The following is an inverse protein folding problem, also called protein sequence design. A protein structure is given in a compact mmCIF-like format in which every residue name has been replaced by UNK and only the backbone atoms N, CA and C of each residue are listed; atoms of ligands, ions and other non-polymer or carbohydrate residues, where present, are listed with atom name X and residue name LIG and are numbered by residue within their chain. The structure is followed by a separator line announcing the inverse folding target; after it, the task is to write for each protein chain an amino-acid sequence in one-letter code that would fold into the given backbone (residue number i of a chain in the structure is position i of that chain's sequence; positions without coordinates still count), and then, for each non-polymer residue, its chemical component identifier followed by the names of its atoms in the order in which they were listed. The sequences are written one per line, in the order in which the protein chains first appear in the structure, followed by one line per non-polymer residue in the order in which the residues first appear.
data_IF_322493611045
#
_entry.id   IF_322493611045
#
_cell.length_a   1.000
_cell.length_b   1.000
_cell.length_c   1.000
_cell.angle_alpha   90.00
_cell.angle_beta   90.00
_cell.angle_gamma   90.00
#
_symmetry.space_group_name_H-M   'P 1'
#
loop_
_entity.id
_entity.type
_entity.pdbx_description
1 polymer ?
#
# COMPACT_ATOMS: atom_id res chain seq x y z
N UNK A 1 -19.73 14.45 -0.37
CA UNK A 1 -19.06 13.36 -0.32
C UNK A 1 -19.37 13.20 -1.89
N UNK A 2 -18.10 13.14 -2.86
CA UNK A 2 -18.23 13.18 -4.21
C UNK A 2 -18.23 11.34 -4.71
N UNK A 3 -19.58 10.51 -4.39
CA UNK A 3 -19.60 9.56 -4.92
C UNK A 3 -19.28 8.61 -5.57
N UNK A 4 -18.58 9.91 -7.08
CA UNK A 4 -17.20 9.58 -7.76
C UNK A 4 -15.83 9.16 -7.51
N UNK A 5 -15.94 10.17 -6.44
CA UNK A 5 -14.55 10.00 -5.85
C UNK A 5 -13.79 8.59 -4.93
N UNK A 6 -15.24 8.04 -4.54
CA UNK A 6 -15.28 6.91 -3.41
C UNK A 6 -15.63 5.82 -4.25
N UNK A 7 -16.08 5.97 -5.42
CA UNK A 7 -16.07 4.41 -6.43
C UNK A 7 -14.70 5.04 -6.91
N UNK A 8 -13.93 5.29 -7.29
CA UNK A 8 -12.56 5.58 -8.07
C UNK A 8 -11.54 5.31 -7.02
N UNK A 9 -11.81 5.77 -5.75
CA UNK A 9 -11.11 5.30 -4.37
C UNK A 9 -11.34 3.60 -4.55
N UNK A 10 -12.48 3.14 -4.07
CA UNK A 10 -12.74 1.80 -3.69
C UNK A 10 -12.11 0.66 -4.60
N UNK A 11 -12.38 1.75 -6.47
CA UNK A 11 -11.68 0.45 -7.65
C UNK A 11 -9.99 0.60 -7.10
N UNK A 12 -9.41 1.50 -7.04
CA UNK A 12 -8.42 1.60 -6.63
C UNK A 12 -7.64 0.53 -5.31
N UNK A 13 -8.44 0.80 -4.34
CA UNK A 13 -8.07 -0.03 -3.27
C UNK A 13 -8.34 -1.62 -3.51
N UNK A 14 -9.15 -2.06 -4.50
CA UNK A 14 -9.17 -3.26 -4.61
C UNK A 14 -8.23 -3.71 -5.69
N UNK A 15 -7.71 -3.52 -6.52
CA UNK A 15 -6.34 -2.98 -7.25
C UNK A 15 -5.42 -2.99 -6.60
N UNK A 16 -4.95 -2.45 -5.71
CA UNK A 16 -3.95 -2.26 -4.61
C UNK A 16 -3.75 -3.59 -3.61
N UNK A 17 -5.36 -3.71 -3.22
CA UNK A 17 -5.16 -5.23 -2.24
C UNK A 17 -4.63 -6.67 -3.35
N UNK A 18 -4.78 -6.31 -4.40
CA UNK A 18 -4.60 -7.89 -5.13
C UNK A 18 -3.64 -7.83 -5.61
N UNK A 19 -2.85 -6.83 -5.84
CA UNK A 19 -1.44 -6.99 -6.34
C UNK A 19 -0.44 -7.37 -4.99
N UNK A 20 -0.87 -6.26 -4.09
CA UNK A 20 -0.29 -6.42 -2.44
C UNK A 20 -0.20 -7.73 -1.83
N UNK A 21 -1.59 -8.00 -1.81
CA UNK A 21 -1.67 -10.09 -1.39
C UNK A 21 -0.76 -10.76 -1.54
N UNK A 22 -0.44 -10.66 -3.66
CA UNK A 22 0.35 -11.69 -4.14
C UNK A 22 1.99 -11.22 -4.02
N UNK A 23 1.91 -10.13 -3.77
CA UNK A 23 3.47 -9.81 -3.59
C UNK A 23 4.05 -9.93 -2.15
N UNK A 24 2.60 -9.83 -0.76
CA UNK A 24 3.15 -10.75 0.17
C UNK A 24 3.23 -12.23 0.49
N UNK A 25 2.36 -12.71 -0.37
CA UNK A 25 2.83 -13.93 -0.49
C UNK A 25 3.81 -14.90 -0.93
N UNK A 26 4.68 -13.87 -1.63
CA UNK A 26 5.88 -13.83 -2.79
C UNK A 26 6.91 -14.07 -1.58
N UNK A 27 7.13 -13.28 -0.31
CA UNK A 27 8.22 -13.70 0.61
C UNK A 27 8.21 -14.79 1.37
N UNK A 28 9.68 -15.49 1.33
CA UNK A 28 10.05 -16.90 1.90
C UNK A 28 9.94 -16.36 2.95
N UNK A 29 10.35 -15.41 3.64
CA UNK A 29 10.21 -15.00 5.36
C UNK A 29 9.03 -14.54 5.88
N UNK A 30 8.14 -15.14 7.00
CA UNK A 30 7.02 -15.28 7.38
C UNK A 30 7.37 -13.54 8.34
N UNK A 31 8.70 -13.18 8.45
CA UNK A 31 8.72 -12.27 9.51
C UNK A 31 8.42 -10.60 8.35
N UNK A 32 9.21 -10.85 7.76
CA UNK A 32 9.04 -9.82 6.05
C UNK A 32 7.77 -10.07 5.94
N UNK A 33 6.41 -10.93 5.66
CA UNK A 33 5.63 -11.39 4.70
C UNK A 33 4.74 -10.35 5.62
N UNK A 34 4.34 -10.65 6.77
CA UNK A 34 3.88 -9.94 8.14
C UNK A 34 4.15 -8.54 8.26
N UNK A 35 5.41 -7.90 8.25
CA UNK A 35 5.39 -6.50 7.74
C UNK A 35 4.66 -6.11 6.36
N UNK A 36 5.55 -6.92 5.77
CA UNK A 36 4.70 -6.52 4.20
C UNK A 36 3.22 -6.31 4.72
N UNK A 37 2.44 -6.73 4.92
CA UNK A 37 0.92 -6.58 5.05
C UNK A 37 0.43 -5.64 5.76
N UNK A 38 1.25 -5.99 7.10
CA UNK A 38 0.71 -5.04 8.31
C UNK A 38 0.93 -2.92 7.19
N UNK A 39 2.40 -3.08 6.47
CA UNK A 39 2.80 -1.98 5.88
C UNK A 39 1.59 -1.44 4.77
N UNK A 40 1.30 -2.71 4.03
CA UNK A 40 -0.17 -2.46 2.78
C UNK A 40 -1.50 -1.89 3.50
N UNK A 41 -1.46 -2.26 4.63
CA UNK A 41 -2.83 -1.66 6.04
C UNK A 41 -2.59 -0.83 5.84
N UNK A 42 -1.57 0.09 6.59
CA UNK A 42 -1.53 1.27 6.43
C UNK A 42 -1.15 2.24 5.65
N UNK A 43 -0.67 2.10 4.68
CA UNK A 43 -0.68 2.57 3.26
C UNK A 43 -2.16 2.42 2.88
N UNK A 44 -3.29 1.66 3.01
CA UNK A 44 -4.52 1.60 2.85
C UNK A 44 -5.34 3.50 3.34
N UNK A 45 -5.43 2.91 4.45
CA UNK A 45 -5.61 4.23 5.78
C UNK A 45 -5.03 5.32 5.51
N UNK A 46 -4.06 5.25 5.19
CA UNK A 46 -3.12 6.58 4.37
C UNK A 46 -4.17 7.25 3.84
N UNK A 47 -4.79 6.16 2.87
CA UNK A 47 -4.92 6.97 1.21
C UNK A 47 -6.86 6.96 1.56
N UNK A 48 -7.12 6.33 2.25
CA UNK A 48 -8.93 6.52 3.15
C UNK A 48 -8.67 8.58 3.89
N UNK A 49 -7.55 8.67 4.51
CA UNK A 49 -6.97 9.89 5.04
C UNK A 49 -7.61 9.54 6.83
N UNK A 50 -7.60 8.23 7.12
CA UNK A 50 -7.17 7.75 8.51
C UNK A 50 -6.14 8.02 8.85
N UNK A 51 -6.08 8.61 10.72
CA UNK A 51 -4.72 8.44 11.27
C UNK A 51 -3.52 7.36 11.30
N UNK A 52 -2.92 7.17 10.86
CA UNK A 52 -1.67 5.64 11.07
C UNK A 52 -0.37 6.00 11.65
N UNK A 53 -0.28 4.76 12.84
CA UNK A 53 1.19 4.93 12.85
C UNK A 53 2.06 4.08 12.25
N UNK A 54 3.16 3.84 11.70
CA UNK A 54 4.42 3.04 11.24
C UNK A 54 4.48 1.42 11.83
N UNK A 55 4.11 0.52 11.02
CA UNK A 55 4.05 -0.96 11.28
C UNK A 55 5.44 -1.03 12.59
N UNK A 56 5.15 -1.87 13.22
CA UNK A 56 6.17 -1.96 14.17
C UNK A 56 7.29 -2.99 13.23
N UNK A 57 8.88 -2.68 13.30
CA UNK A 57 9.49 -3.57 13.09
C UNK A 57 10.26 -4.87 13.51
N UNK A 58 9.69 -5.73 13.27
CA UNK A 58 9.81 -6.67 14.38
C UNK A 58 11.39 -7.57 14.06
N UNK A 59 11.71 -8.48 15.17
CA UNK A 59 12.86 -8.41 15.35
C UNK A 59 13.34 -9.25 14.39
N UNK A 60 14.75 -9.17 14.11
CA UNK A 60 15.35 -10.13 12.71
C UNK A 60 14.98 -9.37 11.26
N UNK A 61 14.31 -8.61 11.27
CA UNK A 61 14.04 -7.77 9.44
C UNK A 61 14.65 -6.55 9.71
N UNK A 62 16.01 -6.92 8.93
CA UNK A 62 16.93 -5.40 8.85
C UNK A 62 17.35 -4.91 7.85
N UNK A 63 17.70 -3.98 7.67
CA UNK A 63 17.81 -3.76 6.12
C UNK A 63 19.36 -4.48 5.32
N UNK A 64 18.93 -4.71 4.26
CA UNK A 64 17.88 -3.70 2.95
C UNK A 64 16.28 -4.09 3.30
N UNK A 65 15.95 -5.65 3.30
CA UNK A 65 15.00 -5.94 3.13
C UNK A 65 14.07 -4.93 3.77
N UNK A 66 13.73 -4.70 4.97
CA UNK A 66 12.98 -3.67 5.51
C UNK A 66 12.53 -2.44 4.57
N UNK A 67 13.56 -1.88 3.92
CA UNK A 67 13.43 -1.03 3.12
C UNK A 67 12.97 -1.13 1.50
N UNK A 68 13.36 -2.33 1.19
CA UNK A 68 12.58 -2.65 -0.53
C UNK A 68 11.33 -2.92 -0.50
N UNK A 69 10.69 -3.77 0.70
CA UNK A 69 9.58 -4.14 1.06
C UNK A 69 8.59 -3.43 1.01
N UNK A 70 9.15 -1.63 1.52
CA UNK A 70 8.81 -0.44 2.48
C UNK A 70 8.53 0.30 0.85
N UNK A 71 9.96 0.64 -0.14
CA UNK A 71 9.96 1.23 -1.03
C UNK A 71 9.05 0.50 -2.45
N UNK A 72 8.61 -0.90 -2.63
CA UNK A 72 8.09 -1.68 -3.15
C UNK A 72 6.52 -1.49 -2.90
N UNK A 73 5.94 -1.59 -1.86
CA UNK A 73 4.53 -1.21 -1.42
C UNK A 73 4.42 0.53 -1.89
N UNK A 74 5.55 0.94 -1.24
CA UNK A 74 4.85 2.41 -2.02
C UNK A 74 4.64 2.74 -3.65
N UNK A 75 5.91 2.30 -3.98
CA UNK A 75 5.51 2.52 -5.37
C UNK A 75 4.19 1.84 -6.35
N UNK A 76 3.64 0.61 -5.93
CA UNK A 76 2.57 0.22 -6.03
C UNK A 76 0.92 0.86 -5.44
N UNK A 77 1.94 1.58 -4.32
CA UNK A 77 0.49 2.68 -4.07
C UNK A 77 0.28 3.70 -4.96
N UNK A 78 1.88 4.97 -5.33
CA UNK A 78 2.09 5.56 -6.16
C UNK A 78 1.02 4.82 -7.57
N UNK A 79 1.41 3.64 -7.81
CA UNK A 79 0.37 3.39 -8.78
C UNK A 79 -0.68 2.94 -8.80
N UNK A 80 -1.11 3.20 -8.07
CA UNK A 80 -2.91 2.93 -7.86
C UNK A 80 -3.57 4.10 -7.35
N UNK A 81 -2.80 4.79 -6.62
CA UNK A 81 -3.65 5.81 -6.18
C UNK A 81 -3.10 7.19 -6.43
N UNK A 82 -2.29 7.17 -7.35
CA UNK A 82 -1.86 8.72 -7.98
C UNK A 82 -3.09 9.30 -8.87
N UNK A 83 -3.58 10.69 -8.86
CA UNK A 83 -4.12 11.14 -9.75
C UNK A 83 -4.16 11.16 -10.82
N UNK A 84 -4.27 9.87 -11.83
CA UNK A 84 -3.91 10.48 -13.21
C UNK A 84 -5.32 10.98 -13.83
N UNK A 85 -5.50 12.43 -13.66
CA UNK A 85 -6.56 12.88 -14.10
C UNK A 85 -6.91 14.20 -13.87
N UNK A 86 -5.72 15.08 -13.52
CA UNK A 86 -5.38 16.72 -13.69
C UNK A 86 -5.72 16.87 -15.02
N UNK A 87 -5.51 15.84 -15.64
CA UNK A 87 -5.12 16.74 -17.30
C UNK A 87 -6.33 16.84 -18.09
N UNK A 88 -7.65 16.46 -17.72
CA UNK A 88 -8.83 16.18 -18.28
C UNK A 88 -10.21 16.95 -17.46
N UNK A 89 -9.62 18.50 -16.63
CA UNK A 89 -10.30 19.60 -16.15
C UNK A 89 -9.57 20.90 -17.52
N UNK A 90 -9.77 21.09 -17.88
CA UNK A 90 -9.72 22.20 -18.40
C UNK A 90 -10.69 22.52 -19.59
#
# INVERSE_FOLDING_TARGET
MNSNFDVQLSAALLEFNREAILYCQGISDTVAQEYAVDYARMVQNRVKGDEFSLPLIPFGLFEPNRNLIRAALERMAEKHFTPKNKAKLK
#
